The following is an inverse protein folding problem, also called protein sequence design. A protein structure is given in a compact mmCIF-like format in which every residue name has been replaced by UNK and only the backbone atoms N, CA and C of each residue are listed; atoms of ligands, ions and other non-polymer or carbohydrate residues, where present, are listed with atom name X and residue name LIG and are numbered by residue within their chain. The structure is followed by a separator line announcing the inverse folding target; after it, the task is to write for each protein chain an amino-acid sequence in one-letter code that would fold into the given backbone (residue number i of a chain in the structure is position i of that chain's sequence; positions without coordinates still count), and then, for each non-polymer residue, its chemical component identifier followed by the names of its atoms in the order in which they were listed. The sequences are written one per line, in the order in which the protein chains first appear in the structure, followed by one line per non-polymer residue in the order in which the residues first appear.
data_IF_078034957433
#
_entry.id   IF_078034957433
#
_cell.length_a   1.000
_cell.length_b   1.000
_cell.length_c   1.000
_cell.angle_alpha   90.00
_cell.angle_beta   90.00
_cell.angle_gamma   90.00
#
_symmetry.space_group_name_H-M   'P 1'
#
loop_
_entity.id
_entity.type
_entity.pdbx_description
1 polymer ?
#
# COMPACT_ATOMS: atom_id res chain seq x y z
N UNK A 1 7.66 -21.53 17.10
CA UNK A 1 8.79 -20.72 16.16
C UNK A 1 9.68 -21.76 15.36
N UNK A 2 9.59 -21.44 13.94
CA UNK A 2 10.33 -22.32 13.34
C UNK A 2 11.73 -21.27 13.05
N UNK A 3 12.51 -21.37 12.90
CA UNK A 3 14.06 -20.69 12.21
C UNK A 3 13.61 -21.01 10.84
N UNK A 4 13.02 -20.93 10.16
CA UNK A 4 12.82 -21.07 8.52
C UNK A 4 13.44 -20.55 7.71
N UNK A 5 14.85 -20.32 7.28
CA UNK A 5 15.67 -20.15 6.06
C UNK A 5 14.28 -21.05 4.96
N UNK A 6 12.84 -20.09 4.97
CA UNK A 6 12.14 -20.93 3.71
C UNK A 6 12.80 -20.40 2.44
N UNK A 7 12.77 -21.38 1.49
CA UNK A 7 13.30 -20.84 -0.03
C UNK A 7 11.82 -20.78 -0.32
N UNK A 8 11.12 -19.45 -0.68
CA UNK A 8 9.90 -18.72 -1.14
C UNK A 8 10.32 -19.20 -2.51
N UNK A 9 9.09 -19.44 -3.30
CA UNK A 9 9.22 -19.59 -4.60
C UNK A 9 8.56 -18.21 -4.98
N UNK A 10 9.42 -16.99 -5.63
CA UNK A 10 9.48 -16.18 -6.16
C UNK A 10 8.95 -16.07 -7.86
N UNK A 11 8.78 -17.24 -8.42
CA UNK A 11 8.20 -17.17 -9.71
C UNK A 11 6.87 -16.99 -9.95
N UNK A 12 5.59 -17.48 -9.22
CA UNK A 12 4.60 -16.89 -9.54
C UNK A 12 4.11 -15.28 -9.06
N UNK A 13 4.93 -14.51 -8.11
CA UNK A 13 4.48 -13.66 -7.83
C UNK A 13 5.41 -12.57 -9.16
N UNK A 14 6.66 -12.74 -9.72
CA UNK A 14 7.39 -11.90 -10.35
C UNK A 14 6.45 -12.12 -11.74
N UNK A 15 6.05 -13.36 -12.54
CA UNK A 15 4.69 -13.64 -13.34
C UNK A 15 4.05 -13.31 -13.49
N UNK A 16 2.90 -12.61 -12.25
CA UNK A 16 1.84 -11.60 -11.87
C UNK A 16 2.50 -10.34 -12.35
N UNK A 17 3.45 -9.88 -11.71
CA UNK A 17 3.86 -8.43 -11.75
C UNK A 17 4.28 -8.32 -13.27
N UNK A 18 5.03 -9.17 -13.91
CA UNK A 18 5.43 -8.47 -15.39
C UNK A 18 4.41 -9.17 -16.58
N UNK A 19 3.34 -10.21 -16.28
CA UNK A 19 2.84 -10.54 -17.26
C UNK A 19 1.18 -10.01 -17.14
N UNK A 20 0.89 -9.94 -16.15
CA UNK A 20 -0.71 -9.58 -15.44
C UNK A 20 -0.78 -7.64 -15.31
N UNK A 21 -0.13 -7.63 -14.09
CA UNK A 21 -0.23 -6.12 -13.91
C UNK A 21 0.80 -5.27 -14.78
N UNK A 22 1.80 -5.73 -15.05
CA UNK A 22 2.79 -4.59 -15.94
C UNK A 22 2.42 -4.49 -17.67
N UNK A 23 1.89 -5.74 -17.85
CA UNK A 23 1.84 -6.39 -18.92
C UNK A 23 3.03 -6.30 -19.90
N UNK A 24 3.84 -6.45 -20.00
CA UNK A 24 5.24 -6.32 -20.78
C UNK A 24 5.09 -7.28 -21.82
N UNK A 25 5.12 -6.31 -23.10
CA UNK A 25 5.71 -6.99 -24.25
C UNK A 25 7.07 -7.35 -24.92
N UNK A 26 7.04 -8.14 -25.70
CA UNK A 26 8.55 -8.42 -26.07
C UNK A 26 9.04 -6.62 -26.90
N UNK A 27 8.26 -6.08 -27.40
CA UNK A 27 9.29 -4.87 -28.00
C UNK A 27 9.67 -3.64 -26.94
N UNK A 28 9.00 -3.65 -25.87
CA UNK A 28 9.21 -3.07 -24.62
C UNK A 28 10.42 -3.07 -23.96
N UNK A 29 10.77 -2.03 -23.80
CA UNK A 29 12.24 -1.64 -22.82
C UNK A 29 11.53 -1.40 -21.44
N UNK A 30 12.23 -2.28 -20.59
CA UNK A 30 12.34 -2.55 -19.10
C UNK A 30 13.17 -2.09 -18.56
N UNK A 31 13.16 -1.26 -17.49
CA UNK A 31 14.14 -1.08 -16.61
C UNK A 31 13.69 -1.36 -14.91
N UNK A 32 14.55 -2.09 -14.04
CA UNK A 32 14.48 -2.37 -12.93
C UNK A 32 15.35 -2.31 -12.03
N UNK A 33 15.05 -0.95 -10.98
CA UNK A 33 15.72 -0.54 -9.90
C UNK A 33 15.53 -1.34 -8.42
N UNK A 34 16.76 -1.54 -8.15
CA UNK A 34 16.95 -2.54 -6.63
C UNK A 34 18.31 -2.05 -6.07
N UNK A 35 17.73 -2.56 -4.70
CA UNK A 35 19.08 -3.16 -4.25
C UNK A 35 19.71 -4.14 -3.42
N UNK A 36 20.70 -4.61 -2.89
CA UNK A 36 21.61 -5.55 -2.30
C UNK A 36 20.62 -6.38 -1.87
N UNK A 37 19.53 -5.88 -0.67
CA UNK A 37 18.46 -6.51 0.04
C UNK A 37 17.60 -7.21 -0.60
N UNK A 38 17.39 -6.92 -1.91
CA UNK A 38 15.90 -7.12 -2.74
C UNK A 38 16.46 -7.90 -4.28
N UNK A 39 17.67 -7.84 -4.37
CA UNK A 39 18.15 -8.42 -5.63
C UNK A 39 17.97 -9.65 -6.09
N UNK A 40 17.28 -10.83 -4.75
CA UNK A 40 16.76 -11.80 -5.13
C UNK A 40 15.71 -12.02 -5.70
N UNK A 41 14.57 -11.54 -5.16
CA UNK A 41 13.36 -10.34 -6.20
C UNK A 41 13.75 -9.67 -7.53
N UNK A 42 14.47 -9.17 -7.38
CA UNK A 42 14.45 -8.15 -9.06
C UNK A 42 15.16 -9.44 -9.72
N UNK A 43 15.90 -9.93 -9.12
CA UNK A 43 16.40 -11.28 -10.57
C UNK A 43 15.44 -12.24 -10.82
N UNK A 44 14.40 -12.36 -10.06
CA UNK A 44 13.05 -13.31 -10.18
C UNK A 44 12.34 -12.44 -11.06
N UNK A 45 11.90 -11.26 -11.13
CA UNK A 45 11.56 -10.28 -11.92
C UNK A 45 11.85 -10.23 -13.49
N UNK A 46 13.49 -10.11 -13.18
CA UNK A 46 14.13 -10.02 -14.61
C UNK A 46 14.53 -11.24 -15.70
N UNK A 47 14.18 -12.56 -14.58
CA UNK A 47 14.41 -13.63 -15.47
C UNK A 47 12.50 -13.75 -16.21
N UNK A 48 11.73 -13.23 -15.72
CA UNK A 48 10.19 -13.40 -16.40
C UNK A 48 10.44 -12.37 -17.20
N UNK A 49 10.87 -11.09 -17.40
CA UNK A 49 11.48 -10.33 -18.47
C UNK A 49 12.22 -11.08 -19.51
N UNK A 50 13.38 -11.43 -19.47
CA UNK A 50 13.54 -11.95 -20.65
C UNK A 50 12.91 -13.02 -20.85
N UNK A 51 11.96 -14.31 -20.27
CA UNK A 51 11.51 -14.99 -20.55
C UNK A 51 10.34 -14.56 -21.91
N UNK A 52 9.76 -12.72 -21.68
CA UNK A 52 8.76 -12.47 -22.37
C UNK A 52 9.26 -12.15 -23.52
N UNK A 53 10.87 -12.10 -23.32
CA UNK A 53 11.85 -11.57 -25.00
C UNK A 53 12.22 -10.14 -24.96
N UNK A 54 11.40 -9.23 -23.62
CA UNK A 54 11.72 -7.82 -23.57
C UNK A 54 13.07 -7.14 -22.97
N UNK A 55 13.69 -6.03 -23.87
CA UNK A 55 14.69 -5.82 -23.25
C UNK A 55 14.68 -5.16 -21.81
N UNK A 56 15.84 -5.83 -21.18
CA UNK A 56 16.21 -5.05 -19.97
C UNK A 56 17.38 -4.76 -19.74
N UNK A 57 17.18 -3.49 -18.65
CA UNK A 57 18.38 -3.08 -17.84
C UNK A 57 17.93 -3.30 -16.37
N UNK A 58 19.04 -3.63 -15.32
CA UNK A 58 18.75 -3.74 -14.12
C UNK A 58 19.75 -3.10 -14.01
N UNK A 59 20.05 -2.46 -12.08
CA UNK A 59 20.23 -1.19 -11.74
C UNK A 59 20.02 -1.96 -10.60
N UNK A 60 21.51 -1.75 -9.30
CA UNK A 60 21.36 -2.35 -7.93
C UNK A 60 21.81 -1.21 -7.56
N UNK A 61 21.16 -0.16 -6.81
CA UNK A 61 21.73 1.48 -6.22
C UNK A 61 23.10 1.38 -5.53
N UNK A 62 23.80 0.67 -4.58
CA UNK A 62 24.40 0.48 -4.49
C UNK A 62 25.95 0.66 -5.11
N UNK A 63 25.66 0.25 -6.36
CA UNK A 63 27.02 0.14 -7.49
C UNK A 63 27.13 1.62 -7.91
N UNK A 64 26.21 2.60 -7.54
CA UNK A 64 26.49 3.88 -8.50
C UNK A 64 26.76 4.99 -6.85
N UNK A 65 26.57 4.29 -5.55
CA UNK A 65 27.10 4.96 -4.55
C UNK A 65 26.70 4.70 -3.05
N UNK A 66 27.34 5.09 -2.24
CA UNK A 66 26.50 4.79 -0.47
C UNK A 66 25.30 5.18 -0.68
N UNK A 67 24.53 4.08 0.07
CA UNK A 67 22.89 4.88 0.52
C UNK A 67 22.84 5.90 2.51
N UNK A 68 22.17 6.29 2.24
CA UNK A 68 20.68 7.07 1.33
C UNK A 68 21.22 8.05 0.90
N UNK A 69 20.58 7.66 -0.61
CA UNK A 69 20.79 8.65 -2.11
C UNK A 69 19.55 9.52 -2.04
N UNK A 70 20.48 10.54 -1.71
CA UNK A 70 19.54 11.85 -1.91
C UNK A 70 19.08 12.29 -3.57
N UNK A 71 20.05 12.05 -4.52
CA UNK A 71 19.33 11.87 -5.62
C UNK A 71 19.42 11.17 -6.61
N UNK A 72 18.63 11.07 -7.60
CA UNK A 72 18.35 9.55 -8.53
C UNK A 72 19.61 9.57 -9.09
N UNK A 73 20.82 8.55 -9.30
CA UNK A 73 21.91 8.30 -10.12
C UNK A 73 21.53 8.57 -11.67
N UNK A 74 22.86 9.24 -11.96
CA UNK A 74 22.56 9.80 -13.56
C UNK A 74 22.46 8.46 -14.56
N UNK A 75 22.95 8.22 -14.30
CA UNK A 75 22.87 6.96 -15.30
C UNK A 75 21.36 6.11 -14.86
N UNK A 76 20.91 5.78 -13.79
CA UNK A 76 18.94 5.59 -13.46
C UNK A 76 18.35 6.79 -14.47
N UNK A 77 18.57 8.21 -13.78
CA UNK A 77 17.27 9.24 -14.50
C UNK A 77 17.40 8.70 -16.15
N UNK A 78 18.90 8.65 -16.69
CA UNK A 78 19.16 8.73 -18.45
C UNK A 78 17.94 7.59 -18.59
N UNK A 79 18.17 5.93 -18.21
CA UNK A 79 17.04 4.93 -18.29
C UNK A 79 15.53 5.26 -18.09
N UNK A 80 15.19 5.95 -17.12
CA UNK A 80 14.10 6.40 -17.14
C UNK A 80 13.66 7.36 -18.30
N UNK A 81 14.55 7.98 -18.81
CA UNK A 81 14.30 8.57 -20.05
C UNK A 81 14.08 8.10 -21.43
N UNK A 82 14.00 6.72 -21.05
CA UNK A 82 13.64 6.02 -22.11
C UNK A 82 12.83 5.02 -22.50
N UNK A 83 12.68 4.19 -21.31
CA UNK A 83 12.05 2.94 -21.06
C UNK A 83 10.20 3.33 -21.23
N UNK A 84 9.62 2.09 -21.49
CA UNK A 84 8.37 2.03 -21.33
C UNK A 84 7.58 1.66 -20.65
N UNK A 85 8.76 0.38 -19.31
CA UNK A 85 8.22 -0.30 -18.10
C UNK A 85 9.00 -0.05 -17.35
N UNK A 86 8.71 0.49 -16.29
CA UNK A 86 9.60 0.33 -15.08
C UNK A 86 9.29 -0.22 -13.64
N UNK A 87 10.40 -0.73 -12.66
CA UNK A 87 9.82 -1.31 -11.76
C UNK A 87 11.40 -1.13 -10.80
N UNK A 88 10.59 -0.67 -9.66
CA UNK A 88 11.43 0.40 -8.11
C UNK A 88 11.43 -0.86 -7.42
N UNK A 89 12.18 -1.90 -7.06
CA UNK A 89 12.21 -3.18 -5.81
C UNK A 89 13.34 -2.73 -5.31
N UNK A 90 13.71 -1.33 -4.16
CA UNK A 90 14.51 -1.39 -3.12
C UNK A 90 14.05 -1.18 -2.15
N UNK A 91 14.47 -1.02 -0.88
CA UNK A 91 14.48 -0.82 0.16
C UNK A 91 14.53 0.52 1.03
N UNK A 92 13.48 1.09 1.51
CA UNK A 92 13.28 2.52 1.58
C UNK A 92 14.60 2.83 2.47
N UNK A 93 15.43 3.80 2.44
CA UNK A 93 16.13 4.31 3.61
C UNK A 93 15.50 5.76 3.81
N UNK A 94 15.69 6.27 5.06
CA UNK A 94 15.68 7.53 5.62
C UNK A 94 16.66 8.52 4.70
N UNK A 95 15.81 9.71 4.11
CA UNK A 95 16.49 10.37 3.44
C UNK A 95 16.23 10.25 1.64
N UNK A 96 16.06 9.17 1.41
CA UNK A 96 15.38 9.15 0.12
C UNK A 96 14.53 9.61 -0.42
N UNK A 97 13.70 9.72 0.29
CA UNK A 97 12.06 10.33 -0.42
C UNK A 97 12.80 11.15 -1.74
N UNK A 98 13.69 12.39 -1.67
CA UNK A 98 13.72 13.13 -2.67
C UNK A 98 14.24 12.15 -4.30
N UNK A 99 15.18 11.69 -3.83
CA UNK A 99 15.61 10.76 -5.07
C UNK A 99 14.09 9.43 -5.69
N UNK A 100 13.54 9.31 -5.17
CA UNK A 100 12.04 8.69 -5.25
C UNK A 100 11.10 9.31 -5.73
N UNK A 101 10.89 10.91 -5.51
CA UNK A 101 10.24 11.61 -6.02
C UNK A 101 10.63 12.19 -7.10
N UNK A 102 11.89 12.29 -7.36
CA UNK A 102 12.63 12.94 -8.60
C UNK A 102 12.39 11.30 -10.22
N UNK A 103 12.48 10.14 -9.67
CA UNK A 103 12.02 8.79 -10.54
C UNK A 103 10.94 8.88 -10.65
N UNK A 104 9.82 9.04 -9.64
CA UNK A 104 8.01 8.95 -9.91
C UNK A 104 7.52 10.32 -11.10
N UNK A 105 8.66 11.89 -11.16
CA UNK A 105 8.11 12.67 -11.82
C UNK A 105 8.48 12.40 -13.09
N UNK A 106 9.52 11.18 -13.62
CA UNK A 106 9.83 10.86 -14.56
C UNK A 106 8.45 10.15 -15.27
N UNK A 107 8.55 9.32 -14.70
CA UNK A 107 7.57 7.80 -14.53
C UNK A 107 6.18 9.10 -14.90
N UNK A 108 5.72 9.88 -14.19
CA UNK A 108 4.20 11.07 -14.77
C UNK A 108 4.68 11.47 -15.93
N UNK A 109 5.67 12.47 -16.53
CA UNK A 109 5.97 13.00 -17.16
C UNK A 109 5.54 12.07 -18.55
N UNK A 110 6.47 11.06 -18.61
CA UNK A 110 6.72 9.89 -19.46
C UNK A 110 5.84 8.84 -19.78
N UNK A 111 4.52 9.29 -18.80
CA UNK A 111 3.42 8.11 -18.81
C UNK A 111 4.36 6.45 -18.74
N UNK A 112 5.30 6.09 -18.29
CA UNK A 112 5.80 4.70 -18.06
C UNK A 112 4.85 4.18 -17.07
N UNK A 113 4.70 2.94 -17.54
CA UNK A 113 4.28 1.48 -16.80
C UNK A 113 4.87 1.40 -15.64
N UNK A 114 4.65 1.76 -14.38
CA UNK A 114 5.63 1.90 -13.03
C UNK A 114 5.11 1.21 -11.75
N UNK A 115 5.75 -0.11 -11.64
CA UNK A 115 5.48 -0.45 -10.52
C UNK A 115 6.02 -0.18 -8.69
N UNK A 116 5.84 0.09 -7.94
CA UNK A 116 6.67 0.69 -6.96
C UNK A 116 6.39 -0.39 -5.90
N UNK A 117 7.44 -1.15 -5.73
CA UNK A 117 7.52 -2.15 -5.01
C UNK A 117 8.24 -1.98 -3.60
N UNK A 118 8.37 -1.25 -2.69
CA UNK A 118 9.31 -0.97 -1.56
C UNK A 118 8.59 -1.24 -0.69
N UNK A 119 9.78 -1.90 0.52
CA UNK A 119 9.57 -2.46 1.47
C UNK A 119 9.24 -4.14 0.68
N UNK A 120 9.71 -4.37 -0.22
CA UNK A 120 9.21 -5.96 -0.96
C UNK A 120 9.92 -6.95 -0.22
N UNK A 121 9.47 -8.14 -0.29
CA UNK A 121 9.97 -9.18 0.73
C UNK A 121 10.32 -10.71 -0.17
N UNK A 122 10.99 -11.29 -0.40
CA UNK A 122 10.44 -12.89 -0.49
C UNK A 122 9.18 -13.16 -0.19
N UNK A 123 8.63 -13.30 0.99
CA UNK A 123 7.31 -13.29 1.56
C UNK A 123 6.03 -13.00 0.54
N UNK A 124 6.14 -11.91 0.70
CA UNK A 124 5.26 -10.84 -0.25
C UNK A 124 5.02 -11.36 -1.66
N UNK A 125 6.40 -11.95 -2.38
CA UNK A 125 6.16 -12.31 -3.43
C UNK A 125 5.39 -13.66 -3.90
N UNK A 126 5.73 -14.50 -2.61
CA UNK A 126 4.90 -15.85 -2.93
C UNK A 126 3.54 -15.68 -1.59
N UNK A 127 3.00 -14.47 -0.98
CA UNK A 127 1.79 -14.32 -0.53
C UNK A 127 0.91 -13.33 -1.86
N UNK A 128 0.91 -11.93 -1.58
CA UNK A 128 0.15 -11.37 -2.04
C UNK A 128 0.36 -10.90 -3.42
N UNK A 129 1.83 -10.85 -4.17
CA UNK A 129 2.08 -10.95 -5.46
C UNK A 129 1.37 -12.54 -6.06
N UNK A 130 1.29 -13.62 -5.48
CA UNK A 130 0.39 -14.64 -6.22
C UNK A 130 -0.95 -14.42 -6.33
N UNK A 131 -1.61 -13.31 -6.34
CA UNK A 131 -2.83 -13.05 -6.04
C UNK A 131 -3.10 -13.00 -7.50
N UNK A 132 -4.65 -13.70 -8.07
CA UNK A 132 -5.16 -13.93 -9.14
C UNK A 132 -5.71 -11.97 -9.35
N UNK A 133 -4.63 -11.32 -9.98
CA UNK A 133 -5.19 -9.45 -10.29
C UNK A 133 -6.25 -9.44 -10.87
N UNK A 134 -6.71 -10.07 -11.74
CA UNK A 134 -8.38 -10.02 -12.31
C UNK A 134 -9.10 -10.03 -11.80
N UNK A 135 -9.17 -11.43 -10.72
CA UNK A 135 -10.71 -11.43 -9.48
C UNK A 135 -10.17 -10.29 -7.74
N UNK A 136 -8.66 -9.72 -8.28
CA UNK A 136 -9.07 -8.47 -7.24
C UNK A 136 -9.11 -7.37 -7.58
N UNK A 137 -8.85 -7.10 -9.45
CA UNK A 137 -9.47 -6.10 -10.03
C UNK A 137 -10.99 -5.94 -9.97
N UNK A 138 -11.75 -7.29 -10.19
CA UNK A 138 -13.33 -7.33 -10.33
C UNK A 138 -13.73 -7.03 -8.63
N UNK A 139 -13.07 -7.68 -7.57
CA UNK A 139 -13.70 -7.26 -6.36
C UNK A 139 -13.22 -5.56 -5.82
N UNK A 140 -12.36 -5.31 -6.48
CA UNK A 140 -12.35 -3.61 -6.03
C UNK A 140 -13.09 -3.00 -7.15
N UNK A 141 -13.58 -3.10 -8.28
CA UNK A 141 -14.09 -2.80 -8.89
C UNK A 141 -15.97 -2.78 -8.28
N UNK A 142 -16.12 -3.56 -7.81
CA UNK A 142 -17.70 -4.27 -7.18
C UNK A 142 -17.57 -3.22 -6.16
N UNK A 143 -16.54 -2.97 -4.96
CA UNK A 143 -16.66 -2.16 -3.86
C UNK A 143 -16.52 -0.68 -4.07
N UNK A 144 -15.60 -0.24 -5.31
CA UNK A 144 -15.75 0.93 -5.49
C UNK A 144 -17.32 1.24 -5.84
N UNK A 145 -17.57 0.94 -6.71
CA UNK A 145 -19.02 1.17 -7.45
C UNK A 145 -20.33 1.13 -6.58
N UNK A 146 -20.19 0.69 -5.30
CA UNK A 146 -21.19 0.23 -4.06
C UNK A 146 -20.14 1.63 -3.11
N UNK A 147 -19.28 1.74 -2.59
CA UNK A 147 -19.07 3.00 -1.83
C UNK A 147 -19.24 4.15 -2.77
N UNK A 148 -18.75 4.37 -3.90
CA UNK A 148 -19.23 5.94 -4.36
C UNK A 148 -20.80 5.91 -4.66
N UNK A 149 -21.51 4.96 -4.06
CA UNK A 149 -23.39 5.54 -4.37
C UNK A 149 -23.65 5.57 -2.59
N UNK A 150 -22.81 4.67 -1.68
CA UNK A 150 -22.94 4.89 -0.05
C UNK A 150 -22.87 6.57 0.53
N UNK A 151 -23.87 6.71 1.50
CA UNK A 151 -23.82 7.81 1.95
C UNK A 151 -23.30 8.06 3.79
N UNK A 152 -22.62 6.00 4.01
CA UNK A 152 -22.06 6.08 5.19
C UNK A 152 -21.62 4.35 5.05
N UNK A 153 -20.32 4.59 5.24
CA UNK A 153 -19.96 2.80 5.72
C UNK A 153 -19.95 2.80 7.23
N UNK A 154 -20.17 1.82 7.67
CA UNK A 154 -20.25 1.42 9.04
C UNK A 154 -19.51 0.14 9.40
N UNK A 155 -18.21 0.26 10.21
CA UNK A 155 -17.37 -1.24 10.33
C UNK A 155 -17.06 -1.32 11.75
N UNK A 156 -17.10 -2.67 12.18
CA UNK A 156 -16.58 -3.63 13.21
C UNK A 156 -15.84 -4.10 13.01
N UNK A 157 -15.25 -4.41 13.90
CA UNK A 157 -13.94 -5.81 14.36
C UNK A 157 -14.32 -6.47 15.49
N UNK A 158 -13.57 -8.04 15.47
CA UNK A 158 -13.82 -8.75 16.80
C UNK A 158 -12.79 -7.77 17.57
N UNK A 159 -12.06 -7.29 17.46
CA UNK A 159 -10.97 -6.52 18.33
C UNK A 159 -11.70 -5.83 19.48
N UNK A 160 -12.95 -5.13 18.43
CA UNK A 160 -13.67 -4.18 19.27
C UNK A 160 -13.75 -2.67 18.36
N UNK A 161 -13.64 -2.37 17.00
CA UNK A 161 -13.58 -1.51 16.30
C UNK A 161 -15.35 -1.19 16.21
N UNK A 162 -15.60 0.32 16.54
CA UNK A 162 -17.01 0.29 15.75
C UNK A 162 -17.47 1.89 15.42
N UNK A 163 -17.05 2.28 14.08
CA UNK A 163 -17.37 3.22 13.40
C UNK A 163 -18.24 3.79 12.55
N UNK A 164 -18.47 5.08 12.41
CA UNK A 164 -19.04 5.10 10.78
C UNK A 164 -18.35 6.69 10.31
N UNK A 165 -18.09 6.27 9.09
CA UNK A 165 -17.94 7.23 8.08
C UNK A 165 -18.64 7.74 7.22
N UNK A 166 -18.80 8.90 7.26
CA UNK A 166 -19.65 9.97 5.66
C UNK A 166 -19.01 10.46 4.56
N UNK A 167 -19.25 10.51 3.56
CA UNK A 167 -18.75 10.38 2.46
C UNK A 167 -19.26 12.25 1.51
N UNK A 168 -18.30 13.27 1.20
CA UNK A 168 -18.72 14.27 -0.13
C UNK A 168 -18.44 13.43 -1.04
N UNK A 169 -19.75 13.64 -1.92
CA UNK A 169 -19.87 13.28 -2.88
C UNK A 169 -18.48 13.76 -3.98
N UNK A 170 -18.03 14.96 -4.20
CA UNK A 170 -17.15 15.54 -4.41
C UNK A 170 -15.83 15.25 -4.42
N UNK A 171 -15.47 14.39 -3.43
CA UNK A 171 -14.34 13.37 -3.40
C UNK A 171 -14.48 12.29 -3.64
N UNK A 172 -13.74 11.75 -4.94
CA UNK A 172 -13.13 10.85 -5.47
C UNK A 172 -12.87 9.39 -4.81
N UNK A 173 -13.39 8.69 -5.05
CA UNK A 173 -12.91 7.06 -4.68
C UNK A 173 -11.72 6.39 -5.55
N UNK A 174 -10.64 5.80 -5.27
CA UNK A 174 -9.47 5.38 -5.91
C UNK A 174 -9.56 3.92 -6.13
N UNK A 175 -9.12 3.39 -6.74
CA UNK A 175 -9.00 2.19 -6.91
C UNK A 175 -7.70 1.38 -7.15
N UNK A 176 -6.84 0.88 -6.70
CA UNK A 176 -5.45 0.58 -7.13
C UNK A 176 -5.15 -1.35 -6.70
N UNK A 177 -5.63 -1.53 -7.59
CA UNK A 177 -6.10 -3.37 -7.84
C UNK A 177 -4.47 -3.95 -8.33
N UNK A 178 -3.86 -2.80 -8.66
CA UNK A 178 -2.06 -4.19 -9.11
C UNK A 178 -2.24 -3.96 -10.80
N UNK A 179 -3.29 -3.71 -11.36
CA UNK A 179 -3.13 -3.03 -12.84
C UNK A 179 -2.83 -2.00 -13.11
N UNK A 180 -1.62 -2.07 -13.77
CA UNK A 180 -1.26 -0.82 -13.98
C UNK A 180 -1.47 -0.40 -15.19
N UNK A 181 -0.61 0.75 -15.59
CA UNK A 181 -1.43 1.61 -16.95
C UNK A 181 -0.35 2.67 -17.25
N UNK A 182 -0.15 3.42 -18.66
CA UNK A 182 0.60 4.22 -18.75
C UNK A 182 0.29 5.52 -18.18
N UNK A 183 -1.43 5.61 -17.39
CA UNK A 183 -1.99 6.81 -17.10
C UNK A 183 -1.49 6.99 -15.26
N UNK A 184 -1.48 5.88 -14.74
CA UNK A 184 -1.44 5.94 -13.44
C UNK A 184 -0.34 3.86 -12.86
N UNK A 185 0.62 5.00 -12.32
CA UNK A 185 1.80 3.92 -12.23
C UNK A 185 0.95 3.17 -10.37
N UNK A 186 1.45 2.46 -9.75
CA UNK A 186 1.03 1.62 -8.34
C UNK A 186 1.51 0.83 -7.56
N UNK A 187 1.62 0.72 -6.26
CA UNK A 187 2.13 -0.45 -5.53
C UNK A 187 2.35 -1.86 -5.54
N UNK A 188 2.92 -2.70 -5.96
CA UNK A 188 2.81 -3.64 -5.69
C UNK A 188 3.10 -4.76 -4.48
N UNK A 189 2.33 -5.42 -4.44
CA UNK A 189 0.88 -6.30 -4.58
C UNK A 189 -0.29 -4.87 -4.01
N UNK A 190 -0.98 -4.72 -5.39
CA UNK A 190 -2.27 -3.90 -5.14
C UNK A 190 -3.47 -4.86 -4.52
N UNK A 191 -4.57 -4.14 -4.46
CA UNK A 191 -5.65 -4.68 -3.80
C UNK A 191 -6.26 -3.74 -2.86
N UNK A 192 -6.64 -2.56 -3.55
CA UNK A 192 -7.13 -1.68 -2.41
C UNK A 192 -8.21 -0.63 -2.93
N UNK A 193 -9.24 -0.09 -2.43
CA UNK A 193 -10.01 1.01 -2.74
C UNK A 193 -9.96 1.68 -1.56
N UNK A 194 -10.00 3.12 -2.04
CA UNK A 194 -9.81 4.52 -0.67
C UNK A 194 -10.49 6.29 -1.49
N UNK A 195 -10.88 6.18 -0.35
CA UNK A 195 -10.96 7.82 -0.53
C UNK A 195 -10.51 8.72 0.60
N UNK A 196 -10.10 10.35 0.91
CA UNK A 196 -10.97 10.85 1.83
C UNK A 196 -11.93 11.27 2.85
N UNK A 197 -12.47 10.92 3.65
CA UNK A 197 -13.76 10.82 4.13
C UNK A 197 -14.03 11.81 4.15
N UNK A 198 -15.30 12.64 4.59
CA UNK A 198 -15.54 13.82 4.92
C UNK A 198 -15.79 13.74 6.38
N UNK A 199 -16.04 12.67 7.13
CA UNK A 199 -16.38 12.99 8.69
C UNK A 199 -16.26 11.09 8.86
N UNK A 200 -15.87 10.60 10.28
CA UNK A 200 -15.45 9.41 10.97
C UNK A 200 -15.95 9.67 12.49
N UNK A 201 -16.54 8.58 13.07
CA UNK A 201 -16.63 8.80 14.50
C UNK A 201 -16.57 7.26 14.96
N UNK A 202 -16.05 7.27 16.16
CA UNK A 202 -16.19 5.69 16.86
C UNK A 202 -14.88 5.85 17.09
N UNK A 203 -14.85 4.07 16.72
CA UNK A 203 -13.30 3.40 17.67
C UNK A 203 -13.37 2.66 16.49
N UNK A 204 -11.84 2.36 16.65
CA UNK A 204 -10.73 1.97 15.93
C UNK A 204 -10.09 0.79 16.64
N UNK A 205 -9.66 -0.33 16.57
CA UNK A 205 -8.75 -1.30 17.26
C UNK A 205 -8.09 -1.69 16.21
N UNK A 206 -6.65 -1.22 16.81
CA UNK A 206 -5.59 -1.76 15.71
C UNK A 206 -4.98 -2.61 16.40
N UNK A 207 -5.69 -4.28 15.65
CA UNK A 207 -4.46 -5.43 16.25
C UNK A 207 -3.73 -5.67 14.97
N UNK A 208 -3.49 -5.19 13.85
CA UNK A 208 -2.95 -5.62 12.85
C UNK A 208 -1.39 -4.84 12.93
N UNK A 209 -1.39 -3.84 12.15
CA UNK A 209 -0.26 -3.06 12.25
C UNK A 209 -0.42 -1.35 12.04
N UNK A 210 1.13 -0.66 12.16
CA UNK A 210 0.95 1.16 12.03
C UNK A 210 1.36 1.75 11.02
N UNK A 211 1.00 1.92 10.06
CA UNK A 211 2.08 2.47 9.01
C UNK A 211 3.45 1.80 8.71
N UNK A 212 4.17 2.61 7.78
CA UNK A 212 5.78 2.36 7.81
C UNK A 212 6.35 2.25 8.80
N UNK A 213 6.87 3.77 9.01
CA UNK A 213 7.92 3.68 10.26
C UNK A 213 7.56 3.12 11.50
N UNK A 214 5.98 2.79 12.10
CA UNK A 214 6.22 1.98 13.42
C UNK A 214 6.03 0.65 12.94
N UNK A 215 5.46 0.58 12.08
CA UNK A 215 5.63 -0.87 11.61
C UNK A 215 6.55 -1.87 11.86
N UNK A 216 7.62 -1.26 10.81
CA UNK A 216 9.06 -1.96 10.60
C UNK A 216 9.69 -1.40 12.71
N UNK A 217 8.84 -1.36 13.12
CA UNK A 217 10.02 -0.31 14.66
C UNK A 217 8.56 -1.52 15.79
N UNK A 218 7.62 -1.63 15.00
CA UNK A 218 6.77 -2.72 16.20
C UNK A 218 6.18 -3.95 15.59
N UNK A 219 6.28 -4.17 14.38
CA UNK A 219 5.29 -5.13 13.30
C UNK A 219 4.18 -5.36 13.40
N UNK A 220 3.72 -6.29 13.69
CA UNK A 220 2.33 -7.18 14.09
C UNK A 220 2.20 -6.98 15.46
N UNK A 221 1.01 -5.89 15.91
CA UNK A 221 0.68 -5.98 17.41
C UNK A 221 -0.78 -6.37 17.82
N UNK A 222 -1.14 -7.54 17.24
CA UNK A 222 -1.78 -8.50 18.11
C UNK A 222 -2.05 -8.44 19.33
N UNK A 223 -0.86 -8.72 20.18
CA UNK A 223 -0.35 -9.15 21.21
C UNK A 223 -0.61 -7.58 22.21
N UNK A 224 -0.56 -6.72 21.86
CA UNK A 224 -0.83 -5.32 22.60
C UNK A 224 -1.83 -4.30 21.75
N UNK A 225 -2.79 -4.94 21.22
CA UNK A 225 -3.60 -3.69 20.06
C UNK A 225 -3.26 -2.51 20.76
N UNK A 226 -3.62 -1.07 20.19
CA UNK A 226 -3.70 -0.15 19.84
C UNK A 226 -5.56 0.46 19.60
N UNK A 227 -6.02 1.18 20.51
CA UNK A 227 -7.61 1.27 20.77
C UNK A 227 -7.63 2.75 20.19
N UNK A 228 -8.07 3.30 19.16
CA UNK A 228 -8.02 4.63 19.11
C UNK A 228 -9.60 5.34 18.99
N UNK A 229 -9.95 6.26 20.07
CA UNK A 229 -10.95 6.87 19.83
C UNK A 229 -10.74 8.23 18.87
N UNK A 230 -11.95 8.05 18.04
CA UNK A 230 -11.94 9.18 16.98
C UNK A 230 -13.27 9.91 16.85
N UNK A 231 -13.41 11.24 17.06
CA UNK A 231 -14.19 12.11 16.91
C UNK A 231 -14.35 13.29 16.13
N UNK A 232 -15.47 13.60 14.81
CA UNK A 232 -15.07 14.48 14.27
C UNK A 232 -14.16 14.52 12.93
N UNK A 233 -13.54 13.04 12.83
CA UNK A 233 -12.31 12.14 12.17
C UNK A 233 -10.87 12.93 12.87
N UNK A 234 -10.72 13.00 14.21
CA UNK A 234 -9.73 13.61 14.48
C UNK A 234 -9.37 12.81 15.72
N UNK A 235 -8.26 12.30 16.03
CA UNK A 235 -7.78 11.00 17.14
C UNK A 235 -8.41 12.36 18.75
N UNK A 236 -9.21 11.44 19.24
CA UNK A 236 -9.80 12.17 20.73
C UNK A 236 -9.16 11.26 22.16
N UNK A 237 -9.04 10.09 21.82
CA UNK A 237 -8.01 9.37 22.78
C UNK A 237 -7.49 8.04 22.18
N UNK A 238 -6.39 7.72 23.15
CA UNK A 238 -5.52 6.29 22.53
C UNK A 238 -5.20 6.03 23.76
N UNK A 239 -5.36 4.61 23.61
CA UNK A 239 -5.19 3.45 24.55
C UNK A 239 -3.97 2.23 24.05
N UNK A 240 -3.33 1.74 24.40
CA UNK A 240 -2.45 0.69 24.56
C UNK A 240 -1.60 -0.13 25.70
N UNK A 241 -1.83 -1.28 25.79
CA UNK A 241 -0.75 -1.95 27.30
C UNK A 241 0.70 -1.69 27.17
N UNK A 242 1.23 -1.80 25.75
CA UNK A 242 2.10 -0.91 25.46
C UNK A 242 2.55 0.30 25.55
N UNK A 243 3.41 1.26 26.63
CA UNK A 243 2.88 2.79 26.71
C UNK A 243 3.84 3.38 25.32
N UNK A 244 4.97 2.38 25.13
CA UNK A 244 5.83 3.25 23.90
C UNK A 244 5.20 3.06 22.47
N UNK A 245 4.54 2.20 22.31
CA UNK A 245 3.52 2.31 20.89
C UNK A 245 2.06 3.34 20.84
N UNK A 246 1.71 3.70 22.03
CA UNK A 246 0.73 4.95 22.20
C UNK A 246 1.55 6.05 22.13
N UNK A 247 2.54 5.87 22.87
CA UNK A 247 3.68 7.25 23.04
C UNK A 247 4.34 8.22 21.41
N UNK A 248 4.53 6.93 20.82
CA UNK A 248 5.34 6.88 19.51
C UNK A 248 4.03 7.37 18.19
N UNK A 249 2.39 6.74 18.51
CA UNK A 249 1.96 7.06 17.78
C UNK A 249 1.62 8.58 17.75
N UNK A 250 1.11 8.57 19.39
CA UNK A 250 0.58 10.24 19.70
C UNK A 250 1.66 11.35 18.93
N UNK A 251 3.02 11.17 19.30
CA UNK A 251 4.19 11.77 18.44
C UNK A 251 3.80 11.84 17.14
N UNK A 252 3.57 10.82 16.88
CA UNK A 252 3.22 10.43 14.78
C UNK A 252 2.47 11.64 14.69
N UNK A 253 1.18 11.17 15.28
CA UNK A 253 -0.36 12.12 14.63
C UNK A 253 -0.03 13.44 15.19
N UNK A 254 0.89 14.00 16.07
CA UNK A 254 1.05 15.72 16.37
C UNK A 254 2.18 16.09 15.92
N UNK A 255 2.74 15.82 14.78
CA UNK A 255 3.79 15.91 13.53
C UNK A 255 3.83 17.36 13.22
N UNK A 256 2.75 17.67 12.73
CA UNK A 256 2.24 18.60 11.99
C UNK A 256 0.49 18.84 11.85
N UNK A 257 -0.01 20.13 11.51
CA UNK A 257 -1.34 20.20 11.36
C UNK A 257 -1.90 19.03 10.38
N UNK A 258 -3.31 18.86 10.68
CA UNK A 258 -4.02 17.58 10.44
C UNK A 258 -3.05 16.00 10.31
N UNK A 259 -2.10 16.38 11.18
CA UNK A 259 -1.22 14.79 11.35
C UNK A 259 -2.43 13.66 11.75
N UNK A 260 -3.00 14.24 13.16
CA UNK A 260 -4.19 13.58 13.96
C UNK A 260 -5.74 13.36 13.29
N UNK A 261 -5.92 13.82 11.77
CA UNK A 261 -7.32 13.73 10.51
C UNK A 261 -6.58 12.62 10.07
N UNK A 262 -8.38 11.88 10.36
CA UNK A 262 -8.36 10.42 8.97
C UNK A 262 -8.30 11.09 7.71
N UNK A 263 -7.22 10.86 6.78
CA UNK A 263 -7.23 11.13 5.66
C UNK A 263 -7.79 10.57 4.68
N UNK A 264 -7.54 9.49 5.57
CA UNK A 264 -7.74 8.03 4.35
C UNK A 264 -9.38 7.33 5.03
N UNK A 265 -9.83 6.51 4.47
CA UNK A 265 -10.36 5.32 4.76
C UNK A 265 -10.27 4.49 3.36
N UNK A 266 -9.48 2.60 3.46
CA UNK A 266 -10.15 1.93 2.50
C UNK A 266 -9.82 0.62 3.17
N UNK A 267 -10.37 0.27 1.91
CA UNK A 267 -10.31 -1.35 2.08
C UNK A 267 -10.14 -2.15 1.43
N UNK A 268 -9.10 -3.37 1.96
CA UNK A 268 -8.35 -4.06 1.29
C UNK A 268 -8.50 -5.28 0.76
N UNK A 269 -8.16 -5.48 -0.62
CA UNK A 269 -9.18 -6.42 -1.82
C UNK A 269 -8.60 -7.35 -2.05
N UNK A 270 -7.42 -7.62 -1.78
CA UNK A 270 -6.55 -8.89 -2.33
C UNK A 270 -6.94 -9.82 -1.38
N UNK A 271 -7.50 -10.76 -1.74
CA UNK A 271 -7.71 -12.20 -1.49
C UNK A 271 -6.86 -13.18 -1.48
N UNK A 272 -6.23 -13.19 -1.39
CA UNK A 272 -4.75 -13.82 -1.44
C UNK A 272 -3.96 -13.37 -0.24
N UNK A 273 -4.30 -11.97 0.17
CA UNK A 273 -3.47 -11.80 1.56
C UNK A 273 -4.43 -12.45 2.79
N UNK A 274 -4.07 -13.26 3.35
CA UNK A 274 -4.66 -14.18 4.27
C UNK A 274 -4.40 -13.55 5.50
N UNK A 275 -3.12 -13.04 6.01
CA UNK A 275 -2.81 -12.98 7.29
C UNK A 275 -2.04 -11.46 7.33
N UNK A 276 -1.69 -10.57 8.72
CA UNK A 276 -0.95 -9.73 8.21
C UNK A 276 0.69 -10.66 8.88
N UNK A 277 1.63 -9.72 8.08
CA UNK A 277 3.52 -10.17 8.40
C UNK A 277 4.31 -9.06 9.03
N UNK A 278 3.11 -8.33 9.35
CA UNK A 278 4.02 -7.40 9.46
C UNK A 278 5.02 -6.17 8.72
N UNK A 279 4.13 -6.17 7.51
CA UNK A 279 4.78 -5.17 6.72
C UNK A 279 3.37 -4.56 5.97
N UNK A 280 3.58 -2.91 5.95
CA UNK A 280 2.64 -2.27 5.57
C UNK A 280 2.48 -2.55 4.35
N UNK A 281 3.02 -2.86 3.04
CA UNK A 281 3.26 -2.82 1.70
C UNK A 281 2.10 -3.83 1.45
N UNK A 282 1.51 -5.44 2.03
CA UNK A 282 1.20 -6.50 2.25
C UNK A 282 0.02 -6.01 3.00
N UNK A 283 0.13 -5.66 4.24
CA UNK A 283 -0.64 -5.80 5.08
C UNK A 283 -2.12 -4.86 4.77
N UNK A 284 -1.43 -3.72 4.42
CA UNK A 284 -3.10 -2.83 4.25
C UNK A 284 -3.95 -3.41 2.88
N UNK A 285 -3.12 -4.52 2.50
CA UNK A 285 -4.23 -5.17 1.30
C UNK A 285 -4.96 -5.89 1.98
N UNK A 286 -5.50 -6.47 3.02
CA UNK A 286 -5.57 -7.83 3.72
C UNK A 286 -7.27 -7.26 3.49
N UNK A 287 -8.36 -8.21 2.95
CA UNK A 287 -9.44 -8.12 3.25
C UNK A 287 -9.77 -7.66 4.66
N UNK A 288 -10.42 -6.01 4.42
CA UNK A 288 -10.80 -5.27 6.21
C UNK A 288 -11.27 -4.46 5.55
N UNK A 289 -11.30 -3.04 6.23
CA UNK A 289 -11.15 -1.72 6.72
C UNK A 289 -9.78 -1.25 7.11
N UNK A 290 -9.34 -0.41 6.70
CA UNK A 290 -8.05 0.29 7.33
C UNK A 290 -8.16 1.89 7.01
N UNK A 291 -7.63 2.89 8.53
CA UNK A 291 -7.88 3.85 8.12
C UNK A 291 -6.79 4.30 7.89
N UNK A 292 -6.22 5.90 7.44
CA UNK A 292 -4.92 6.18 7.45
C UNK A 292 -4.96 8.02 8.26
N UNK A 293 -4.33 8.36 9.43
CA UNK A 293 -4.50 9.78 9.40
C UNK A 293 -3.03 10.38 8.84
N UNK A 294 -3.55 11.78 8.71
CA UNK A 294 -2.74 12.60 7.77
C UNK A 294 -2.93 12.95 6.61
N UNK A 295 -2.21 12.75 5.46
CA UNK A 295 -2.49 12.73 3.89
C UNK A 295 -3.58 12.52 3.44
N UNK A 296 -4.51 12.83 2.34
CA UNK A 296 -6.22 12.84 2.25
C UNK A 296 -5.91 12.08 0.55
N UNK A 297 -4.44 12.54 0.06
CA UNK A 297 -4.38 11.92 -0.88
C UNK A 297 -4.84 13.10 -2.20
N UNK A 298 -4.95 14.42 -1.87
CA UNK A 298 -5.31 15.87 -2.23
C UNK A 298 -5.58 15.60 -4.19
N UNK A 299 -4.69 15.36 -4.54
CA UNK A 299 -3.92 15.38 -6.04
C UNK A 299 -5.36 14.25 -6.56
N UNK A 300 -5.17 13.49 -5.85
CA UNK A 300 -6.13 12.12 -6.48
C UNK A 300 -7.60 11.83 -6.02
N UNK A 301 -8.08 12.55 -4.60
CA UNK A 301 -9.28 12.37 -4.04
C UNK A 301 -9.94 13.28 -4.14
N UNK A 302 -9.02 14.34 -4.49
CA UNK A 302 -9.82 16.17 -4.51
C UNK A 302 -10.22 16.55 -3.38
N UNK A 303 -9.54 16.28 -2.00
CA UNK A 303 -9.62 16.80 -0.84
C UNK A 303 -9.44 17.90 -0.53
N UNK A 304 -10.14 18.94 0.60
CA UNK A 304 -9.29 20.43 0.27
C UNK A 304 -8.52 21.17 0.96
N UNK A 305 -8.02 19.57 1.83
CA UNK A 305 -6.40 20.19 3.11
C UNK A 305 -5.39 19.08 2.08
N UNK A 306 -4.33 19.23 3.16
CA UNK A 306 -3.29 18.72 2.97
C UNK A 306 -2.71 18.28 4.09
N UNK A 307 -1.78 17.09 4.04
CA UNK A 307 -0.51 17.06 5.14
C UNK A 307 0.47 16.11 4.88
N UNK A 308 1.52 15.98 5.68
CA UNK A 308 2.43 15.37 4.58
C UNK A 308 3.50 14.57 5.34
N UNK A 309 2.17 13.80 6.68
CA UNK A 309 2.77 13.01 7.08
C UNK A 309 1.35 12.22 6.64
N UNK A 310 1.66 10.04 6.76
CA UNK A 310 0.59 9.32 6.46
C UNK A 310 0.74 7.80 7.19
N UNK A 311 0.08 7.69 7.86
CA UNK A 311 0.00 6.82 9.05
C UNK A 311 -1.67 5.92 8.85
N UNK A 312 -1.23 4.63 8.49
CA UNK A 312 -2.63 3.65 8.18
C UNK A 312 -2.23 3.14 9.51
N UNK A 313 -3.35 2.96 10.00
CA UNK A 313 -4.07 1.86 10.96
C UNK A 313 -4.42 0.78 10.30
N UNK A 314 -3.89 -0.86 10.29
CA UNK A 314 -4.72 -1.73 9.99
C UNK A 314 -5.40 -2.22 11.20
N UNK A 315 -6.38 -3.42 10.88
CA UNK A 315 -6.73 -4.51 11.77
C UNK A 315 -7.56 -5.45 11.08
N UNK A 316 -7.89 -6.69 11.99
CA UNK A 316 -8.60 -8.03 11.25
C UNK A 316 -9.66 -8.19 11.79
N UNK A 317 -10.69 -8.81 10.78
CA UNK A 317 -11.44 -9.81 10.94
C UNK A 317 -12.72 -8.58 10.81
N UNK A 318 -13.00 -7.66 9.76
CA UNK A 318 -14.21 -6.87 9.86
C UNK A 318 -15.30 -7.72 9.62
N UNK A 319 -16.69 -6.81 9.60
CA UNK A 319 -17.92 -6.74 9.20
C UNK A 319 -18.13 -5.43 8.60
N UNK A 320 -17.88 -5.03 7.69
CA UNK A 320 -18.37 -3.61 6.99
C UNK A 320 -19.93 -3.69 6.17
N UNK A 321 -20.31 -2.48 6.11
CA UNK A 321 -21.92 -2.12 5.59
C UNK A 321 -21.32 -0.78 4.98
N UNK A 322 -22.16 -1.39 3.69
CA UNK A 322 -22.32 0.37 2.91
C UNK A 322 -24.12 0.89 3.07
N UNK A 323 -24.37 1.80 3.67
CA UNK A 323 -25.67 1.73 4.47
C UNK A 323 -26.52 0.35 5.30
N UNK A 324 -27.29 -0.14 4.52
CA UNK A 324 -27.74 -0.97 5.13
C UNK A 324 -27.15 -2.42 4.53
N UNK A 325 -26.56 -2.39 3.20
CA UNK A 325 -25.68 -3.91 2.53
C UNK A 325 -24.98 -4.10 3.46
N UNK A 326 -24.58 -5.71 3.86
CA UNK A 326 -23.48 -6.12 4.28
C UNK A 326 -22.24 -6.46 3.18
N UNK A 327 -21.55 -5.56 3.11
CA UNK A 327 -20.77 -6.03 1.69
C UNK A 327 -19.58 -6.78 2.37
N UNK A 328 -19.09 -7.29 3.72
CA UNK A 328 -18.25 -7.86 4.41
C UNK A 328 -18.67 -8.43 5.40
N UNK A 329 -18.05 -9.73 5.66
CA UNK A 329 -18.05 -10.55 7.18
C UNK A 329 -16.96 -10.96 7.17
N UNK A 330 -16.49 -10.93 8.38
CA UNK A 330 -15.57 -11.47 9.21
C UNK A 330 -14.35 -11.29 8.36
N UNK A 331 -13.95 -10.09 7.64
CA UNK A 331 -12.76 -10.39 6.23
C UNK A 331 -13.17 -10.77 5.20
N UNK A 332 -14.06 -11.05 4.54
CA UNK A 332 -14.69 -11.79 3.24
C UNK A 332 -15.65 -11.52 3.03
N UNK A 333 -15.28 -10.90 2.08
CA UNK A 333 -16.51 -10.23 1.10
C UNK A 333 -17.52 -10.63 0.64
N UNK A 334 -18.62 -10.42 0.70
CA UNK A 334 -20.02 -10.67 0.33
C UNK A 334 -20.75 -10.53 -0.95
N UNK A 335 -20.06 -9.62 -1.62
CA UNK A 335 -20.27 -9.25 -3.26
C UNK A 335 -19.73 -9.87 -4.34
#
# INVERSE_FOLDING_TARGET
MSNGNGHYDLAPGARNAIRTCLRVAPEEHVVIVSDSETLPVAESLAAEVRDVGAPLEMYVLEDYGERPMLDLPATVREAFERVDVSIYAAQPQPGELASRREMTAIVNRRRIRHAHMVYMTPRIMAEGMRADFDVVDAISTRVRDRAVKAERIRARSRAGSDLVATFDPTVRWLKTSGLITSEKWANLPGGEVLTAPARVDGVYVVDGVLGDYLCARYGDIEATPLTVWIENSRVADVQCARSKVREDFLAYTQTEENSDRVGELAMGTNVAVQSIIGNILQDEKLPGLHLAFGHPYAEHTGASWSCRTHLDIVGRHFDVWFDDDQVMADGKFLI
#
